data_IF_885856510936
#
_entry.id   IF_885856510936
#
_cell.length_a   1.000
_cell.length_b   1.000
_cell.length_c   1.000
_cell.angle_alpha   90.00
_cell.angle_beta   90.00
_cell.angle_gamma   90.00
#
_symmetry.space_group_name_H-M   'P 1'
#
loop_
_entity.id
_entity.type
_entity.pdbx_description
1 polymer ?
#
# COMPACT_ATOMS: atom_id res chain seq x y z
N UNK A 1 22.16 -10.58 -17.24
CA UNK A 1 20.54 -10.24 -16.49
C UNK A 1 19.79 -10.73 -15.70
N UNK A 2 19.96 -10.33 -14.44
CA UNK A 2 19.30 -10.53 -13.40
C UNK A 2 17.78 -10.58 -13.11
N UNK A 3 17.21 -11.71 -13.28
CA UNK A 3 15.67 -11.46 -13.51
C UNK A 3 14.70 -11.12 -12.42
N UNK A 4 14.41 -10.35 -12.36
CA UNK A 4 12.92 -9.69 -11.31
C UNK A 4 12.72 -11.32 -10.64
N UNK A 5 12.65 -11.59 -10.71
CA UNK A 5 11.93 -13.43 -9.92
C UNK A 5 13.07 -13.42 -8.71
N UNK A 6 14.04 -13.52 -8.94
CA UNK A 6 15.86 -13.38 -7.93
C UNK A 6 15.40 -12.28 -6.50
N UNK A 7 14.75 -10.91 -6.63
CA UNK A 7 14.48 -10.55 -5.31
C UNK A 7 13.03 -11.15 -4.38
N UNK A 8 13.46 -11.00 -3.36
CA UNK A 8 12.18 -11.40 -2.56
C UNK A 8 11.25 -10.28 -2.32
N UNK A 9 10.33 -10.31 -3.31
CA UNK A 9 8.99 -9.11 -3.56
C UNK A 9 8.17 -9.29 -2.52
N UNK A 10 6.99 -8.85 -2.30
CA UNK A 10 5.71 -8.88 -2.10
C UNK A 10 4.96 -8.54 -3.23
N UNK A 11 4.12 -9.87 -3.42
CA UNK A 11 3.35 -9.53 -4.63
C UNK A 11 1.57 -9.50 -4.16
N UNK A 12 1.03 -8.48 -4.25
CA UNK A 12 -0.32 -8.30 -4.00
C UNK A 12 -1.14 -8.38 -5.09
N UNK A 13 -1.01 -8.61 -6.23
CA UNK A 13 -1.84 -8.42 -6.79
C UNK A 13 -2.22 -7.03 -7.49
N UNK A 14 -3.19 -6.99 -8.11
CA UNK A 14 -4.34 -5.98 -8.33
C UNK A 14 -5.06 -4.70 -7.07
N UNK A 15 -4.43 -5.52 -5.79
CA UNK A 15 -4.75 -4.91 -4.70
C UNK A 15 -4.58 -3.69 -4.17
N UNK A 16 -3.60 -2.90 -4.87
CA UNK A 16 -2.68 -1.65 -4.48
C UNK A 16 -3.29 -1.03 -3.88
N UNK A 17 -4.05 -0.57 -4.88
CA UNK A 17 -5.25 0.82 -4.78
C UNK A 17 -6.18 0.96 -3.39
N UNK A 18 -7.03 -1.06 -3.49
CA UNK A 18 -7.49 -1.37 -1.97
C UNK A 18 -6.41 -0.80 -0.74
N UNK A 19 -5.64 -1.33 -0.98
CA UNK A 19 -4.35 -1.54 0.17
C UNK A 19 -3.89 0.36 0.61
N UNK A 20 -3.80 1.11 -0.56
CA UNK A 20 -4.04 2.55 -0.30
C UNK A 20 -4.82 3.61 0.13
N UNK A 21 -6.43 2.76 -0.72
CA UNK A 21 -7.20 3.42 -0.13
C UNK A 21 -7.69 3.18 1.64
N UNK A 22 -7.62 1.72 1.99
CA UNK A 22 -7.81 1.12 3.51
C UNK A 22 -7.17 2.24 4.39
N UNK A 23 -5.81 2.85 3.96
CA UNK A 23 -5.47 3.32 5.24
C UNK A 23 -5.32 4.92 5.13
N UNK A 24 -5.62 5.27 3.67
CA UNK A 24 -5.62 6.38 3.81
C UNK A 24 -7.03 7.18 3.11
N UNK A 25 -8.42 6.45 2.73
CA UNK A 25 -9.34 6.83 2.20
C UNK A 25 -9.23 7.75 0.71
N UNK A 26 -7.97 7.71 0.34
CA UNK A 26 -7.80 7.92 -0.97
C UNK A 26 -7.37 6.93 -1.97
N UNK A 27 -7.71 7.39 -3.58
CA UNK A 27 -6.55 6.27 -4.44
C UNK A 27 -5.25 6.66 -4.34
N UNK A 28 -4.55 5.73 -4.71
CA UNK A 28 -3.15 6.49 -5.24
C UNK A 28 -2.49 7.11 -6.00
N UNK A 29 -3.78 7.21 -7.05
CA UNK A 29 -3.65 8.04 -8.18
C UNK A 29 -4.18 9.49 -7.74
N UNK A 30 -4.99 10.03 -6.72
CA UNK A 30 -5.12 10.92 -6.04
C UNK A 30 -5.15 10.98 -4.62
N UNK A 31 -3.60 11.05 -4.08
CA UNK A 31 -3.34 10.79 -2.85
C UNK A 31 -3.47 12.41 -2.14
N UNK A 32 -3.61 12.94 -1.02
CA UNK A 32 -4.03 13.37 -0.04
C UNK A 32 -2.52 14.00 0.18
N UNK A 33 -1.83 15.55 -0.12
CA UNK A 33 -1.22 16.17 -0.20
C UNK A 33 -0.32 15.44 0.84
N UNK A 34 0.99 15.73 1.00
CA UNK A 34 1.57 15.21 2.03
C UNK A 34 1.16 13.77 2.88
N UNK A 35 0.36 13.24 2.45
CA UNK A 35 0.28 11.96 3.41
C UNK A 35 1.45 11.04 4.00
N UNK A 36 1.46 11.25 4.93
CA UNK A 36 3.05 9.65 5.24
C UNK A 36 1.96 8.40 4.90
N UNK A 37 0.91 7.69 5.10
CA UNK A 37 0.27 7.13 5.25
C UNK A 37 0.05 6.45 3.57
N UNK A 38 -0.07 7.59 2.61
CA UNK A 38 0.10 7.26 0.95
C UNK A 38 1.76 6.75 1.04
N UNK A 39 2.75 7.48 1.41
CA UNK A 39 4.25 7.41 1.66
C UNK A 39 4.34 5.49 2.13
N UNK A 40 3.87 5.13 2.85
CA UNK A 40 4.02 4.13 3.25
C UNK A 40 3.62 2.64 2.63
N UNK A 41 2.42 3.35 1.63
CA UNK A 41 2.49 2.34 0.51
C UNK A 41 3.24 2.61 -0.56
N UNK A 42 3.43 4.03 -1.51
CA UNK A 42 4.07 4.41 -2.67
C UNK A 42 5.62 4.42 -2.10
N UNK A 43 6.04 4.66 -1.11
CA UNK A 43 7.21 4.90 -1.05
C UNK A 43 7.55 6.66 -1.09
N UNK A 44 8.63 6.24 0.85
CA UNK A 44 8.91 7.59 0.70
C UNK A 44 9.51 9.22 -0.27
N UNK A 45 10.59 8.32 -1.47
CA UNK A 45 10.53 9.02 -2.65
C UNK A 45 9.75 8.26 -3.84
N UNK A 46 9.30 9.19 -4.16
CA UNK A 46 8.94 9.13 -6.05
C UNK A 46 9.86 9.18 -7.03
N UNK A 47 10.46 7.97 -7.33
CA UNK A 47 11.43 7.69 -8.89
C UNK A 47 10.54 7.76 -9.67
N UNK A 48 9.95 9.55 -10.56
CA UNK A 48 9.56 10.07 -11.53
C UNK A 48 10.41 8.93 -12.42
N UNK A 49 9.71 8.33 -13.34
CA UNK A 49 10.78 7.58 -14.42
C UNK A 49 9.59 6.82 -15.37
N UNK A 50 8.91 7.83 -16.31
CA UNK A 50 8.67 7.08 -17.71
C UNK A 50 8.01 5.89 -17.96
N UNK A 51 7.33 5.61 -16.67
CA UNK A 51 7.12 3.93 -16.55
C UNK A 51 4.65 4.61 -16.52
N UNK A 52 4.06 3.91 -17.08
CA UNK A 52 2.79 3.42 -17.03
C UNK A 52 2.15 3.22 -15.66
N UNK A 53 2.89 3.52 -14.74
CA UNK A 53 2.83 3.07 -12.88
C UNK A 53 3.35 4.08 -11.92
N UNK A 54 3.30 3.62 -10.62
CA UNK A 54 4.20 4.22 -9.58
C UNK A 54 5.46 3.23 -9.25
N UNK A 55 6.69 4.10 -9.52
CA UNK A 55 7.71 3.36 -8.81
C UNK A 55 8.26 4.34 -7.67
N UNK A 56 8.46 3.77 -6.48
CA UNK A 56 8.73 4.25 -5.39
C UNK A 56 9.83 3.90 -4.46
N UNK A 57 10.56 4.62 -3.53
CA UNK A 57 11.67 3.78 -2.68
C UNK A 57 11.58 4.45 -1.35
N UNK A 58 11.86 3.41 -0.76
CA UNK A 58 11.91 3.60 1.12
C UNK A 58 13.58 3.56 1.08
N UNK A 59 14.25 4.39 1.66
CA UNK A 59 15.79 3.97 2.12
C UNK A 59 15.67 3.04 3.45
N UNK A 60 16.68 2.38 3.74
CA UNK A 60 16.78 1.51 4.62
C UNK A 60 16.42 2.48 6.18
N UNK A 61 17.22 3.37 6.12
CA UNK A 61 16.90 4.47 7.26
C UNK A 61 15.98 4.73 7.94
N UNK A 62 14.51 4.73 6.35
CA UNK A 62 13.43 5.15 6.45
C UNK A 62 12.48 4.06 6.77
N UNK A 63 12.51 2.93 6.89
CA UNK A 63 12.02 1.80 6.87
C UNK A 63 11.51 1.65 8.41
N UNK A 64 12.12 2.06 9.08
CA UNK A 64 11.99 1.70 10.58
C UNK A 64 10.25 3.30 11.06
N UNK A 65 10.99 4.20 10.77
CA UNK A 65 9.87 4.80 10.84
C UNK A 65 8.34 4.55 9.87
N UNK A 66 8.86 3.80 9.24
CA UNK A 66 7.71 3.50 7.94
C UNK A 66 6.70 2.41 8.87
N UNK A 67 7.69 1.20 9.40
CA UNK A 67 6.98 0.15 10.09
C UNK A 67 6.08 0.74 11.45
N UNK A 68 6.84 1.61 12.09
CA UNK A 68 6.56 2.17 13.41
C UNK A 68 4.87 2.81 13.13
N UNK A 69 4.70 3.84 11.76
CA UNK A 69 3.85 3.97 11.48
C UNK A 69 2.72 3.14 11.21
N UNK A 70 2.89 2.62 10.38
CA UNK A 70 1.97 1.31 9.91
C UNK A 70 1.17 0.24 11.40
N UNK A 71 2.36 0.30 12.12
CA UNK A 71 2.25 -0.64 13.51
C UNK A 71 1.48 0.46 14.49
N UNK A 72 1.32 1.24 14.82
CA UNK A 72 0.62 2.30 15.25
C UNK A 72 -0.88 2.54 15.17
N UNK A 73 -1.17 1.94 13.76
CA UNK A 73 -2.57 2.85 13.29
C UNK A 73 -3.48 1.81 14.09
N UNK A 74 -4.52 2.70 14.76
CA UNK A 74 -6.02 2.04 14.94
C UNK A 74 -6.45 1.27 14.22
N UNK A 75 -6.76 0.08 14.03
CA UNK A 75 -7.08 -0.80 12.99
C UNK A 75 -8.73 -0.52 13.42
N UNK A 76 -9.35 -0.45 14.88
CA UNK A 76 -10.57 -0.29 15.01
C UNK A 76 -11.37 1.27 14.41
N UNK A 77 -10.13 2.34 14.66
CA UNK A 77 -10.51 3.61 13.74
C UNK A 77 -10.41 3.69 12.16
N UNK A 78 -9.93 2.53 11.36
CA UNK A 78 -9.63 2.71 10.11
C UNK A 78 -10.64 1.22 9.91
N UNK A 79 -11.46 0.82 10.73
CA UNK A 79 -12.48 -0.30 10.55
C UNK A 79 -13.71 0.81 9.98
N UNK A 80 -13.68 1.78 10.93
CA UNK A 80 -15.05 2.87 11.05
C UNK A 80 -14.78 3.78 10.09
N UNK A 81 -13.66 4.13 9.62
CA UNK A 81 -13.47 5.10 8.45
C UNK A 81 -13.93 4.49 6.91
N UNK A 82 -13.07 3.28 6.98
CA UNK A 82 -13.78 2.12 5.28
C UNK A 82 -14.86 2.42 5.22
N UNK A 83 -15.04 1.99 4.06
CA UNK A 83 -16.80 2.27 3.09
C UNK A 83 -16.34 1.66 2.52
N UNK A 84 -17.19 0.70 1.68
CA UNK A 84 -17.36 0.19 0.35
C UNK A 84 -17.86 0.83 -0.80
N UNK A 85 -19.44 2.04 -0.08
CA UNK A 85 -19.87 2.49 -0.91
C UNK A 85 -18.79 3.49 -1.31
N UNK A 86 -18.29 4.33 -0.69
CA UNK A 86 -17.32 5.34 -0.59
C UNK A 86 -15.71 5.26 -2.30
N UNK A 87 -15.75 3.64 -1.76
CA UNK A 87 -14.54 2.82 -2.53
C UNK A 87 -15.14 2.64 -3.87
N UNK A 88 -16.38 2.26 -3.90
CA UNK A 88 -17.29 2.33 -5.00
C UNK A 88 -17.41 3.60 -6.24
N UNK A 89 -17.72 4.59 -4.84
CA UNK A 89 -17.99 5.94 -5.52
C UNK A 89 -16.50 6.27 -6.09
N UNK A 90 -15.43 6.16 -5.87
CA UNK A 90 -13.65 6.96 -5.93
C UNK A 90 -13.66 6.30 -7.05
N UNK A 91 -14.09 4.82 -7.64
CA UNK A 91 -13.73 4.24 -8.57
C UNK A 91 -12.01 3.61 -8.40
N UNK A 92 -11.61 2.99 -6.99
CA UNK A 92 -10.38 2.89 -6.60
C UNK A 92 -10.20 1.60 -7.55
N UNK A 93 -8.96 1.47 -8.09
CA UNK A 93 -8.63 0.57 -8.92
C UNK A 93 -8.77 -1.08 -8.29
N UNK A 94 -9.44 -2.42 -9.37
CA UNK A 94 -9.60 -1.65 -10.76
C UNK A 94 -10.73 -1.51 -11.21
N UNK A 95 -11.09 -0.31 -10.07
CA UNK A 95 -12.60 0.18 -10.58
C UNK A 95 -13.34 -0.81 -10.91
N UNK A 96 -13.52 -1.81 -9.66
CA UNK A 96 -14.81 -3.17 -10.01
C UNK A 96 -15.80 -2.34 -8.69
N UNK A 97 -16.79 -2.66 -8.97
CA UNK A 97 -18.02 -2.03 -7.85
C UNK A 97 -17.95 -3.35 -6.96
N UNK A 98 -18.14 -3.46 -5.56
CA UNK A 98 -18.10 -4.53 -4.72
C UNK A 98 -20.34 -4.14 -4.11
N UNK A 99 -20.56 -5.32 -3.70
CA UNK A 99 -21.69 -5.34 -2.45
C UNK A 99 -21.22 -4.42 -1.54
N UNK A 100 -22.04 -3.99 -0.69
CA UNK A 100 -21.72 -2.90 0.56
C UNK A 100 -21.52 -4.48 1.83
N UNK A 101 -22.45 -5.60 1.53
CA UNK A 101 -22.28 -6.86 1.99
C UNK A 101 -20.59 -7.69 2.36
N UNK A 102 -20.29 -6.80 1.38
CA UNK A 102 -18.36 -7.50 1.61
C UNK A 102 -17.72 -6.69 2.42
N UNK A 103 -18.32 -5.84 3.04
CA UNK A 103 -17.08 -4.63 3.63
C UNK A 103 -16.23 -5.08 4.71
N UNK A 104 -16.89 -6.01 5.57
CA UNK A 104 -15.76 -6.53 6.63
C UNK A 104 -15.19 -7.66 5.95
N UNK A 105 -15.27 -8.22 4.89
CA UNK A 105 -14.08 -9.08 4.05
C UNK A 105 -13.47 -8.22 3.40
N UNK A 106 -13.68 -7.28 2.85
CA UNK A 106 -12.87 -6.67 2.03
C UNK A 106 -11.89 -5.77 3.14
N UNK A 107 -12.53 -5.15 3.73
CA UNK A 107 -11.35 -4.76 5.10
C UNK A 107 -10.33 -5.48 5.31
N UNK A 108 -10.91 -6.73 6.02
CA UNK A 108 -9.80 -8.05 6.68
C UNK A 108 -8.98 -8.41 5.78
N UNK A 109 -9.35 -8.65 4.27
CA UNK A 109 -8.16 -8.98 3.42
C UNK A 109 -7.33 -7.61 3.00
N UNK A 110 -7.70 -6.60 3.10
CA UNK A 110 -6.60 -5.42 3.42
C UNK A 110 -5.80 -5.03 4.57
N UNK A 111 -6.35 -5.57 5.51
CA UNK A 111 -5.49 -5.69 7.23
C UNK A 111 -4.69 -6.96 6.47
N UNK A 112 -4.85 -7.70 6.17
CA UNK A 112 -3.91 -9.08 5.47
C UNK A 112 -2.84 -8.71 4.93
N UNK A 113 -3.42 -7.54 3.96
CA UNK A 113 -1.85 -7.10 2.81
C UNK A 113 -1.19 -6.06 3.20
N UNK A 114 -1.44 -5.48 4.21
CA UNK A 114 -0.69 -4.67 5.45
C UNK A 114 0.09 -5.64 6.07
N UNK A 115 -0.43 -6.45 6.71
CA UNK A 115 1.06 -7.28 7.99
C UNK A 115 1.72 -7.72 7.23
N UNK A 116 1.42 -8.09 5.83
CA UNK A 116 2.39 -9.22 4.79
C UNK A 116 3.24 -7.60 4.41
N UNK A 117 3.14 -6.65 3.89
CA UNK A 117 3.99 -5.41 4.05
C UNK A 117 4.84 -4.88 4.85
N UNK A 118 4.19 -5.09 6.07
CA UNK A 118 4.94 -4.57 7.81
C UNK A 118 5.80 -5.66 7.27
N UNK A 119 5.74 -6.77 6.96
CA UNK A 119 6.83 -7.93 7.49
C UNK A 119 7.66 -8.13 6.63
N UNK A 120 7.30 -7.52 5.29
CA UNK A 120 8.46 -7.48 4.48
C UNK A 120 9.27 -6.37 4.94
N UNK A 121 8.92 -5.27 4.95
CA UNK A 121 9.71 -4.26 5.04
C UNK A 121 10.89 -4.36 6.87
N UNK A 122 10.08 -4.89 7.41
CA UNK A 122 10.83 -5.83 8.67
C UNK A 122 12.07 -6.40 8.48
N UNK A 123 12.01 -7.41 7.49
CA UNK A 123 12.59 -8.32 6.87
C UNK A 123 13.73 -7.44 5.60
N UNK A 124 13.35 -6.40 5.62
CA UNK A 124 14.20 -5.29 4.50
C UNK A 124 15.46 -4.88 5.47
N UNK A 125 14.56 -4.16 6.58
CA UNK A 125 15.63 -3.44 7.67
C UNK A 125 16.28 -4.38 8.34
N UNK A 126 16.12 -5.38 8.67
CA UNK A 126 17.05 -6.39 9.59
C UNK A 126 18.55 -6.84 8.32
N UNK A 127 18.14 -6.88 7.02
CA UNK A 127 19.06 -7.11 6.26
C UNK A 127 19.64 -6.09 5.49
N UNK A 128 19.38 -4.79 6.09
CA UNK A 128 20.02 -3.71 5.12
C UNK A 128 19.68 -3.44 4.00
N UNK A 129 18.58 -3.50 3.69
CA UNK A 129 18.09 -3.71 2.46
C UNK A 129 17.16 -2.40 2.12
N UNK A 130 16.56 -1.99 0.76
CA UNK A 130 15.69 -0.34 0.52
C UNK A 130 14.48 -1.54 0.27
N UNK A 131 13.46 -0.69 0.22
CA UNK A 131 11.98 -1.37 -0.38
C UNK A 131 11.87 -0.32 -1.26
N UNK A 132 11.37 -1.17 -2.12
CA UNK A 132 11.08 -0.44 -3.74
C UNK A 132 9.58 -0.98 -4.15
N UNK A 133 8.64 -0.08 -4.27
CA UNK A 133 7.31 -0.28 -4.86
C UNK A 133 6.99 0.08 -6.44
N UNK A 134 6.65 -1.31 -6.69
CA UNK A 134 6.67 -0.87 -8.89
C UNK A 134 5.32 -1.47 -8.69
N UNK A 135 4.04 -0.81 -9.12
CA UNK A 135 3.13 -0.99 -9.83
C UNK A 135 3.18 -0.17 -11.16
N UNK A 136 2.77 -1.42 -12.20
CA UNK A 136 2.90 -1.10 -13.35
C UNK A 136 1.63 -2.18 -13.91
N UNK A 137 0.83 -0.95 -14.77
CA UNK A 137 -0.37 -1.49 -15.62
C UNK A 137 -0.24 -2.67 -16.55
#
# INVERSE_FOLDING_TARGET
>A
MTRFQDYAGLDIDKRWDFLHFGLTGTSAFDPAKNDPLSRAVLGEHSLEDGIDGFLGLTWNQELAATIDRLESLDRSELRKQFSIKRLNEMEIYPGVTFSEELEGQLFASIMLDMEKLISAYRRMLRQGNHALTVIVG
#
